data_IF_595980537301
#
_entry.id   IF_595980537301
#
_cell.length_a   1.000
_cell.length_b   1.000
_cell.length_c   1.000
_cell.angle_alpha   90.00
_cell.angle_beta   90.00
_cell.angle_gamma   90.00
#
_symmetry.space_group_name_H-M   'P 1'
#
loop_
_entity.id
_entity.type
_entity.pdbx_description
1 polymer ?
#
# COMPACT_ATOMS: atom_id res chain seq x y z
N UNK A 1 15.97 8.31 -23.53
CA UNK A 1 14.96 9.42 -24.14
C UNK A 1 13.83 8.66 -23.58
N UNK A 2 13.99 7.99 -22.63
CA UNK A 2 12.84 7.10 -22.04
C UNK A 2 12.35 8.07 -20.52
N UNK A 3 13.12 9.21 -19.69
CA UNK A 3 12.96 9.61 -18.62
C UNK A 3 12.25 10.37 -18.70
N UNK A 4 11.88 11.37 -19.70
CA UNK A 4 10.91 12.38 -19.97
C UNK A 4 9.26 11.84 -20.04
N UNK A 5 9.31 10.66 -20.21
CA UNK A 5 7.79 10.39 -20.38
C UNK A 5 6.73 9.97 -19.25
N UNK A 6 7.58 10.04 -18.30
CA UNK A 6 7.25 9.56 -16.55
C UNK A 6 6.65 11.32 -15.87
N UNK A 7 6.84 12.25 -16.18
CA UNK A 7 6.47 13.42 -16.04
C UNK A 7 5.82 13.83 -15.95
N UNK A 8 4.66 13.46 -16.49
CA UNK A 8 2.90 14.01 -16.42
C UNK A 8 2.44 12.35 -16.60
N UNK A 9 1.91 11.54 -15.77
CA UNK A 9 0.90 10.59 -15.34
C UNK A 9 -0.70 11.16 -15.89
N UNK A 10 -1.07 12.22 -16.02
CA UNK A 10 -2.29 12.80 -15.90
C UNK A 10 -2.44 12.44 -17.56
N UNK A 11 -3.75 11.69 -17.71
CA UNK A 11 -4.30 11.10 -18.96
C UNK A 11 -3.47 10.22 -19.68
N UNK A 12 -2.68 9.77 -18.80
CA UNK A 12 -1.57 8.97 -19.52
C UNK A 12 -2.28 7.17 -20.09
N UNK A 13 -3.14 7.09 -19.17
CA UNK A 13 -3.79 5.85 -19.33
C UNK A 13 -5.35 5.81 -19.88
N UNK A 14 -5.94 6.61 -18.85
CA UNK A 14 -7.50 7.07 -19.28
C UNK A 14 -7.75 8.44 -19.72
N UNK A 15 -8.17 8.86 -20.63
CA UNK A 15 -8.60 10.24 -21.23
C UNK A 15 -9.60 11.11 -20.38
N UNK A 16 -9.61 12.21 -20.79
CA UNK A 16 -10.95 12.89 -20.29
C UNK A 16 -12.06 12.76 -20.44
N UNK A 17 -12.54 12.09 -21.82
CA UNK A 17 -13.83 11.67 -22.45
C UNK A 17 -13.75 10.10 -21.57
N UNK A 18 -12.73 9.10 -21.32
CA UNK A 18 -13.16 8.00 -20.72
C UNK A 18 -14.05 8.21 -19.54
N UNK A 19 -12.71 9.49 -18.32
CA UNK A 19 -13.42 9.89 -17.51
C UNK A 19 -14.82 9.79 -17.10
N UNK A 20 -15.31 11.01 -18.02
CA UNK A 20 -16.68 11.12 -18.37
C UNK A 20 -17.51 10.19 -18.34
N UNK A 21 -17.19 9.18 -19.35
CA UNK A 21 -17.96 7.94 -19.78
C UNK A 21 -17.71 7.06 -18.02
N UNK A 22 -17.19 6.75 -17.78
CA UNK A 22 -16.95 6.61 -16.34
C UNK A 22 -17.82 6.75 -15.14
N UNK A 23 -18.00 7.98 -14.67
CA UNK A 23 -18.95 8.84 -14.32
C UNK A 23 -20.01 8.54 -14.35
N UNK A 24 -20.50 7.92 -15.93
CA UNK A 24 -21.98 7.82 -16.38
C UNK A 24 -22.40 6.59 -15.87
N UNK A 25 -21.47 5.73 -15.80
CA UNK A 25 -21.90 4.20 -15.79
C UNK A 25 -21.87 3.77 -14.16
N UNK A 26 -22.82 3.26 -13.93
CA UNK A 26 -23.30 2.49 -13.32
C UNK A 26 -23.18 1.39 -12.49
N UNK A 27 -23.75 0.57 -13.16
CA UNK A 27 -23.53 -0.99 -13.18
C UNK A 27 -21.76 -1.16 -13.09
N UNK A 28 -21.40 -1.87 -12.11
CA UNK A 28 -20.34 -2.56 -11.21
C UNK A 28 -19.64 -3.23 -12.77
N UNK A 29 -20.30 -3.99 -13.25
CA UNK A 29 -19.67 -5.13 -14.73
C UNK A 29 -19.42 -4.39 -15.47
N UNK A 30 -20.12 -3.40 -16.13
CA UNK A 30 -19.57 -2.31 -17.13
C UNK A 30 -18.65 -1.61 -16.84
N UNK A 31 -18.41 -0.97 -15.36
CA UNK A 31 -17.41 -0.23 -15.13
C UNK A 31 -16.21 -1.17 -15.24
N UNK A 32 -16.33 -2.05 -14.99
CA UNK A 32 -14.62 -2.73 -14.13
C UNK A 32 -14.40 -3.56 -15.65
N UNK A 33 -15.42 -3.82 -16.61
CA UNK A 33 -14.97 -4.07 -18.36
C UNK A 33 -14.39 -2.86 -18.87
N UNK A 34 -14.99 -1.74 -18.73
CA UNK A 34 -14.12 -0.68 -19.58
C UNK A 34 -12.71 -0.14 -18.94
N UNK A 35 -12.75 -0.49 -17.24
CA UNK A 35 -11.23 -0.03 -17.21
C UNK A 35 -10.81 -1.41 -17.30
N UNK A 36 -10.54 -2.44 -17.89
CA UNK A 36 -9.76 -3.56 -17.95
C UNK A 36 -9.91 -3.30 -19.61
N UNK A 37 -10.77 -2.97 -20.63
CA UNK A 37 -10.60 -2.39 -21.87
C UNK A 37 -9.50 -1.38 -22.12
N UNK A 38 -9.56 0.08 -21.09
CA UNK A 38 -8.68 1.22 -20.94
C UNK A 38 -7.27 1.33 -20.53
N UNK A 39 -7.16 0.33 -19.34
CA UNK A 39 -5.79 -0.10 -18.90
C UNK A 39 -5.62 -1.49 -19.65
N UNK A 40 -5.76 -1.95 -20.32
CA UNK A 40 -4.75 -2.78 -21.40
C UNK A 40 -4.86 -4.12 -20.87
N UNK A 41 -5.76 -4.39 -19.64
CA UNK A 41 -5.52 -5.55 -18.70
C UNK A 41 -5.63 -6.59 -19.48
N UNK A 42 -7.06 -6.65 -20.54
CA UNK A 42 -7.36 -8.20 -21.33
C UNK A 42 -6.03 -8.18 -22.28
N UNK A 43 -5.16 -7.24 -22.75
CA UNK A 43 -3.65 -7.50 -23.73
C UNK A 43 -2.96 -7.53 -22.96
N UNK A 44 -2.54 -7.28 -21.66
CA UNK A 44 -1.42 -8.04 -20.93
C UNK A 44 -1.46 -9.47 -20.35
N UNK A 45 -3.11 -9.91 -20.57
CA UNK A 45 -3.35 -11.43 -19.84
C UNK A 45 -4.19 -11.86 -20.67
N UNK A 46 -3.57 -12.61 -21.75
CA UNK A 46 -4.48 -13.08 -22.98
C UNK A 46 -4.72 -14.45 -22.54
N UNK A 47 -6.01 -15.18 -22.95
CA UNK A 47 -6.24 -16.38 -22.78
C UNK A 47 -7.20 -16.55 -21.40
N UNK A 48 -7.42 -18.20 -21.49
CA UNK A 48 -8.51 -18.71 -20.12
C UNK A 48 -7.43 -18.66 -18.82
N UNK A 49 -6.61 -19.12 -19.06
CA UNK A 49 -5.38 -19.46 -17.81
C UNK A 49 -5.11 -18.09 -16.85
N UNK A 50 -5.65 -16.97 -17.70
CA UNK A 50 -5.28 -15.62 -17.01
C UNK A 50 -6.60 -15.35 -16.59
N UNK A 51 -7.74 -15.95 -16.08
CA UNK A 51 -8.78 -15.18 -15.83
C UNK A 51 -8.91 -14.82 -14.51
N UNK A 52 -8.27 -15.41 -13.74
CA UNK A 52 -7.91 -14.85 -12.24
C UNK A 52 -7.55 -13.77 -12.02
N UNK A 53 -6.12 -13.87 -12.81
CA UNK A 53 -5.16 -12.01 -13.01
C UNK A 53 -5.86 -11.10 -13.43
N UNK A 54 -6.45 -11.34 -14.38
CA UNK A 54 -7.72 -10.64 -14.68
C UNK A 54 -8.92 -9.23 -14.03
N UNK A 55 -9.46 -10.63 -13.37
CA UNK A 55 -10.38 -10.37 -12.49
C UNK A 55 -9.85 -9.52 -11.19
N UNK A 56 -8.38 -10.06 -10.76
CA UNK A 56 -8.28 -9.14 -9.52
C UNK A 56 -7.85 -7.95 -10.05
N UNK A 57 -7.10 -8.04 -11.61
CA UNK A 57 -6.76 -6.29 -11.37
C UNK A 57 -8.27 -5.31 -12.11
N UNK A 58 -9.10 -5.99 -12.50
CA UNK A 58 -10.38 -5.28 -13.07
C UNK A 58 -11.14 -5.05 -11.05
N UNK A 59 -10.91 -6.14 -10.18
CA UNK A 59 -11.25 -5.86 -8.64
C UNK A 59 -10.75 -4.43 -7.71
N UNK A 60 -8.89 -4.57 -8.51
CA UNK A 60 -7.92 -3.27 -7.82
C UNK A 60 -8.88 -2.53 -8.51
N UNK A 61 -8.57 -2.03 -10.09
CA UNK A 61 -9.29 -0.70 -10.29
C UNK A 61 -10.60 -0.50 -9.98
N UNK A 62 -11.35 -1.32 -9.89
CA UNK A 62 -13.01 -0.78 -9.78
C UNK A 62 -13.14 -0.36 -8.04
N UNK A 63 -11.98 -1.03 -7.32
CA UNK A 63 -12.30 -0.50 -5.77
C UNK A 63 -11.34 1.01 -5.84
N UNK A 64 -10.44 0.76 -6.66
CA UNK A 64 -9.48 2.01 -6.48
C UNK A 64 -10.69 3.01 -7.12
N UNK A 65 -11.49 3.00 -7.77
CA UNK A 65 -12.64 3.95 -8.63
C UNK A 65 -13.11 4.28 -7.27
N UNK A 66 -13.85 3.33 -6.98
CA UNK A 66 -15.16 3.60 -5.97
C UNK A 66 -14.73 4.42 -4.64
N UNK A 67 -13.39 4.12 -4.24
CA UNK A 67 -12.47 5.25 -2.95
C UNK A 67 -12.62 6.39 -3.84
N UNK A 68 -11.90 6.96 -5.13
CA UNK A 68 -12.00 8.23 -5.83
C UNK A 68 -13.06 8.51 -5.50
N UNK A 69 -14.22 8.26 -5.99
CA UNK A 69 -15.67 8.48 -5.56
C UNK A 69 -16.64 8.96 -4.33
N UNK A 70 -16.32 8.26 -3.58
CA UNK A 70 -16.48 8.52 -2.14
C UNK A 70 -15.80 9.78 -1.77
N UNK A 71 -14.15 9.92 -1.81
CA UNK A 71 -13.37 11.12 -1.79
C UNK A 71 -13.90 12.36 -2.29
N UNK A 72 -14.85 12.27 -3.15
CA UNK A 72 -15.07 13.13 -4.39
C UNK A 72 -13.93 13.82 -5.32
N UNK A 73 -12.92 13.35 -5.44
CA UNK A 73 -11.90 13.52 -6.47
C UNK A 73 -11.85 13.98 -7.70
N UNK A 74 -11.32 14.63 -8.20
CA UNK A 74 -11.59 15.14 -9.71
C UNK A 74 -11.11 14.25 -10.55
N UNK A 75 -11.71 14.00 -11.93
CA UNK A 75 -10.89 13.30 -13.13
C UNK A 75 -9.97 13.04 -13.05
N UNK A 76 -8.99 14.36 -13.16
CA UNK A 76 -7.48 14.51 -13.29
C UNK A 76 -6.78 13.63 -11.88
N UNK A 77 -7.40 14.11 -10.47
CA UNK A 77 -6.22 13.23 -9.54
C UNK A 77 -7.26 11.75 -9.74
N UNK A 78 -8.05 11.25 -10.38
CA UNK A 78 -8.41 9.90 -10.53
C UNK A 78 -7.45 9.35 -12.01
N UNK A 79 -8.06 10.10 -12.65
CA UNK A 79 -6.92 9.34 -14.03
C UNK A 79 -5.42 9.35 -13.61
N UNK A 80 -4.92 10.41 -12.81
CA UNK A 80 -3.57 9.98 -12.08
C UNK A 80 -3.09 9.25 -11.10
N UNK A 81 -4.17 8.95 -10.22
CA UNK A 81 -3.76 7.89 -8.99
C UNK A 81 -4.26 6.51 -10.00
N UNK A 82 -4.97 6.22 -10.90
CA UNK A 82 -5.36 5.40 -11.54
C UNK A 82 -3.65 4.84 -12.62
N UNK A 83 -2.86 5.54 -13.29
CA UNK A 83 -1.80 5.82 -13.81
C UNK A 83 -0.40 5.33 -12.58
N UNK A 84 -0.71 5.77 -11.83
CA UNK A 84 0.47 5.53 -10.57
C UNK A 84 0.23 4.11 -10.03
N UNK A 85 -1.10 3.36 -9.34
CA UNK A 85 -0.92 2.53 -9.26
C UNK A 85 -1.01 1.31 -10.12
N UNK A 86 -1.35 1.54 -11.70
CA UNK A 86 -0.68 0.31 -13.00
C UNK A 86 0.45 0.65 -12.83
N UNK A 87 1.38 1.88 -12.63
CA UNK A 87 2.69 1.85 -12.89
C UNK A 87 3.61 1.31 -12.03
N UNK A 88 3.36 1.47 -10.78
CA UNK A 88 3.71 0.57 -9.54
C UNK A 88 3.55 -1.05 -9.51
N UNK A 89 1.96 -1.21 -10.07
CA UNK A 89 2.10 -2.35 -10.58
C UNK A 89 2.73 -3.19 -11.29
N UNK A 90 3.11 -2.53 -12.69
CA UNK A 90 4.04 -2.97 -13.56
C UNK A 90 5.37 -2.94 -13.04
N UNK A 91 5.80 -2.32 -12.67
CA UNK A 91 7.42 -2.30 -11.94
C UNK A 91 7.17 -3.19 -11.07
N UNK A 92 6.39 -2.80 -10.31
CA UNK A 92 6.87 -4.31 -9.02
C UNK A 92 6.41 -5.63 -9.34
N UNK A 93 5.65 -5.86 -10.92
CA UNK A 93 5.73 -7.75 -10.76
C UNK A 93 6.84 -7.66 -12.21
N UNK A 94 7.06 -6.78 -12.49
CA UNK A 94 8.36 -7.04 -13.51
C UNK A 94 10.11 -7.75 -13.26
N UNK A 95 10.65 -8.03 -13.70
CA UNK A 95 11.66 -8.01 -13.62
C UNK A 95 12.87 -7.06 -13.15
N UNK A 96 13.72 -7.14 -11.82
CA UNK A 96 13.34 -7.79 -11.01
C UNK A 96 12.39 -7.33 -9.83
N UNK A 97 11.86 -8.17 -9.25
CA UNK A 97 10.27 -8.23 -8.52
C UNK A 97 11.17 -7.32 -7.84
N UNK A 98 10.32 -6.57 -6.70
CA UNK A 98 10.43 -5.62 -6.08
C UNK A 98 10.02 -5.83 -4.81
N UNK A 99 10.36 -5.49 -3.74
CA UNK A 99 10.13 -5.88 -2.03
C UNK A 99 8.39 -5.07 -2.04
N UNK A 100 7.88 -5.47 -0.80
CA UNK A 100 6.94 -4.75 -0.45
C UNK A 100 6.80 -3.09 -0.14
N UNK A 101 8.43 -3.07 0.51
CA UNK A 101 8.94 -1.44 0.88
C UNK A 101 9.12 -0.82 -0.29
N UNK A 102 10.16 -1.74 -0.83
CA UNK A 102 10.73 -1.23 -2.45
C UNK A 102 9.51 -0.35 -3.47
N UNK A 103 8.45 -1.50 -3.28
CA UNK A 103 7.31 -1.08 -4.39
C UNK A 103 6.45 -0.15 -3.31
N UNK A 104 6.21 0.17 -1.83
CA UNK A 104 5.63 1.44 -1.28
C UNK A 104 6.36 2.60 -1.26
N UNK A 105 7.52 2.46 -1.53
CA UNK A 105 9.08 3.88 -1.73
C UNK A 105 8.32 4.28 -2.89
N UNK A 106 8.23 3.40 -4.47
CA UNK A 106 8.05 3.95 -5.62
C UNK A 106 6.95 4.54 -5.73
N UNK A 107 5.89 3.95 -5.23
CA UNK A 107 4.69 4.48 -5.10
C UNK A 107 4.05 6.17 -4.28
N UNK A 108 5.13 6.04 -3.05
CA UNK A 108 5.21 7.10 -2.76
C UNK A 108 5.81 8.26 -3.59
N UNK A 109 6.90 7.80 -4.25
CA UNK A 109 7.75 8.56 -4.90
C UNK A 109 6.72 9.42 -5.73
N UNK A 110 6.21 8.63 -6.82
CA UNK A 110 4.80 8.88 -7.57
C UNK A 110 4.21 10.11 -6.97
N UNK A 111 3.38 9.27 -5.82
CA UNK A 111 2.49 10.65 -5.58
C UNK A 111 2.96 11.92 -4.52
N UNK A 112 4.05 12.00 -4.44
CA UNK A 112 4.45 13.29 -3.49
C UNK A 112 5.56 14.21 -5.21
N UNK A 113 5.44 13.72 -6.42
CA UNK A 113 5.84 13.83 -7.16
C UNK A 113 4.30 14.77 -7.86
N UNK A 114 3.15 14.22 -7.87
CA UNK A 114 1.98 14.78 -8.52
C UNK A 114 1.44 15.39 -7.00
N UNK A 115 2.15 16.31 -6.27
CA UNK A 115 1.53 16.72 -5.20
C UNK A 115 2.44 18.14 -4.65
N UNK A 116 3.88 18.28 -5.32
CA UNK A 116 4.46 19.38 -5.22
C UNK A 116 4.48 20.18 -6.43
N UNK A 117 4.14 21.46 -6.48
CA UNK A 117 4.26 22.08 -7.44
C UNK A 117 5.66 22.87 -7.36
N UNK A 118 6.37 22.44 -8.95
CA UNK A 118 7.27 22.59 -9.26
C UNK A 118 8.04 22.47 -10.85
N UNK A 119 7.23 23.56 -11.25
CA UNK A 119 7.31 23.50 -12.66
C UNK A 119 9.38 23.47 -13.35
N UNK A 120 9.46 22.36 -14.30
CA UNK A 120 8.52 22.19 -15.21
C UNK A 120 8.21 20.44 -14.71
N UNK A 121 8.45 19.66 -13.55
CA UNK A 121 8.65 18.53 -12.91
C UNK A 121 7.47 17.82 -12.60
N UNK A 122 6.14 19.01 -11.58
CA UNK A 122 5.48 18.29 -11.36
C UNK A 122 4.30 19.61 -11.33
N UNK A 123 2.85 19.12 -11.03
CA UNK A 123 1.36 19.77 -11.11
C UNK A 123 1.28 19.45 -10.15
N UNK A 124 0.60 20.30 -9.21
CA UNK A 124 -0.10 20.19 -7.78
C UNK A 124 -1.14 19.80 -8.07
N UNK A 125 -1.32 18.22 -8.22
CA UNK A 125 -2.53 17.62 -8.40
C UNK A 125 -3.71 17.56 -7.02
N UNK A 126 -2.59 16.76 -6.41
CA UNK A 126 -3.25 15.90 -5.06
C UNK A 126 -3.01 17.00 -3.64
N UNK A 127 -3.83 17.87 -2.96
CA UNK A 127 -3.45 17.87 -1.64
C UNK A 127 -3.01 17.28 -0.28
N UNK A 128 -2.60 17.75 0.21
CA UNK A 128 -2.21 17.25 1.84
C UNK A 128 -2.98 16.19 1.98
N UNK A 129 -4.02 16.67 2.13
CA UNK A 129 -5.77 15.57 2.76
C UNK A 129 -5.77 14.68 1.90
N UNK A 130 -5.72 14.96 0.32
CA UNK A 130 -5.93 13.27 -0.71
C UNK A 130 -4.84 12.79 -0.60
N UNK A 131 -3.67 12.92 -0.01
CA UNK A 131 -2.34 11.90 0.02
C UNK A 131 -2.68 11.30 1.26
N UNK A 132 -2.48 12.02 2.29
CA UNK A 132 -3.18 10.84 3.28
C UNK A 132 -4.48 9.61 3.00
N UNK A 133 -5.29 10.57 3.17
CA UNK A 133 -6.61 9.25 2.19
C UNK A 133 -6.08 8.56 1.26
N UNK A 134 -5.46 8.35 0.47
CA UNK A 134 -4.57 7.74 -0.47
C UNK A 134 -3.90 6.34 -0.25
N UNK A 135 -2.40 6.64 0.47
CA UNK A 135 -1.81 6.27 1.17
C UNK A 135 -2.53 5.53 2.12
N UNK A 136 -3.36 5.77 3.03
CA UNK A 136 -4.35 5.04 3.96
C UNK A 136 -4.75 3.99 3.47
N UNK A 137 -5.83 4.65 2.25
CA UNK A 137 -6.19 3.16 1.58
C UNK A 137 -5.48 2.37 0.66
N UNK A 138 -4.61 2.77 0.34
CA UNK A 138 -3.60 1.81 -0.50
C UNK A 138 -2.65 1.16 0.37
N UNK A 139 -2.30 1.24 1.55
CA UNK A 139 -1.88 0.35 2.48
C UNK A 139 -2.75 -0.72 2.92
N UNK A 140 -3.97 -0.15 3.10
CA UNK A 140 -5.03 -1.06 3.74
C UNK A 140 -5.69 -2.27 2.87
N UNK A 141 -5.57 -1.89 1.54
CA UNK A 141 -6.18 -2.50 0.07
C UNK A 141 -5.00 -3.49 -0.47
N UNK A 142 -4.40 -2.65 -1.33
CA UNK A 142 -3.16 -3.27 -2.25
C UNK A 142 -2.08 -3.57 -1.42
N UNK A 143 -1.33 -3.04 -0.81
CA UNK A 143 0.07 -3.00 -0.20
C UNK A 143 -0.48 -4.40 1.12
N UNK A 144 -1.66 -4.26 1.57
CA UNK A 144 -1.77 -5.21 2.48
C UNK A 144 -1.96 -6.92 1.97
N UNK A 145 -2.03 -6.94 0.97
CA UNK A 145 -2.01 -8.27 -0.29
C UNK A 145 -1.07 -8.00 -1.34
N UNK A 146 0.33 -7.16 -1.14
CA UNK A 146 1.07 -7.31 -2.15
C UNK A 146 1.55 -8.56 -2.40
N UNK A 147 1.79 -9.20 -1.50
CA UNK A 147 2.32 -10.72 -1.80
C UNK A 147 1.48 -11.53 -2.65
N UNK A 148 0.31 -11.46 -2.64
CA UNK A 148 -0.36 -12.04 -3.68
C UNK A 148 -0.52 -11.91 -5.09
N UNK A 149 -0.70 -10.60 -5.17
CA UNK A 149 0.10 -10.29 -6.62
C UNK A 149 1.39 -10.12 -6.68
N UNK A 150 2.70 -9.94 -6.13
CA UNK A 150 3.55 -10.89 -6.68
C UNK A 150 3.75 -12.33 -6.92
N UNK A 151 3.10 -13.17 -6.50
CA UNK A 151 2.99 -14.42 -6.67
C UNK A 151 1.92 -14.61 -7.97
N UNK A 152 0.78 -14.42 -8.10
CA UNK A 152 -0.15 -14.21 -8.93
C UNK A 152 0.43 -13.76 -10.56
N UNK A 153 1.61 -12.61 -10.12
CA UNK A 153 2.01 -11.69 -11.40
C UNK A 153 3.12 -11.84 -11.80
N UNK A 154 3.82 -12.19 -10.80
CA UNK A 154 5.56 -12.63 -10.87
C UNK A 154 5.32 -13.57 -12.23
N UNK A 155 6.75 -13.46 -12.76
CA UNK A 155 7.33 -14.27 -13.71
C UNK A 155 7.85 -15.33 -13.03
N UNK A 156 7.46 -16.65 -13.47
CA UNK A 156 7.79 -18.26 -12.47
C UNK A 156 9.26 -18.46 -12.62
N UNK A 157 9.83 -18.00 -11.58
CA UNK A 157 11.27 -18.79 -11.26
C UNK A 157 11.38 -19.82 -11.04
N UNK A 158 12.05 -20.68 -11.97
CA UNK A 158 11.91 -22.00 -12.30
C UNK A 158 13.63 -21.84 -11.28
N UNK A 159 13.28 -22.88 -10.58
CA UNK A 159 13.94 -23.32 -9.43
C UNK A 159 15.33 -24.52 -10.19
N UNK A 160 16.29 -24.21 -11.12
CA UNK A 160 17.07 -25.01 -11.58
C UNK A 160 17.99 -26.07 -9.99
N UNK A 161 17.67 -27.03 -9.50
CA UNK A 161 18.48 -27.57 -8.50
C UNK A 161 20.01 -28.22 -8.89
N UNK A 162 20.67 -28.05 -8.82
CA UNK A 162 22.46 -28.43 -9.73
C UNK A 162 22.86 -29.56 -8.65
N UNK A 163 22.66 -30.82 -8.40
CA UNK A 163 23.22 -31.41 -8.01
C UNK A 163 24.90 -31.50 -7.97
N UNK A 164 25.60 -30.57 -7.62
CA UNK A 164 27.11 -31.35 -7.58
C UNK A 164 27.76 -32.52 -6.94
N UNK A 165 28.02 -33.89 -7.60
CA UNK A 165 28.66 -34.56 -6.79
C UNK A 165 30.05 -34.41 -6.65
N UNK A 166 30.65 -33.98 -5.61
CA UNK A 166 31.88 -33.72 -5.14
C UNK A 166 32.62 -34.83 -4.72
N UNK A 167 33.00 -35.69 -6.24
CA UNK A 167 34.19 -36.78 -5.77
C UNK A 167 34.75 -36.02 -4.93
N UNK A 168 34.90 -36.81 -3.41
CA UNK A 168 35.48 -36.14 -2.22
C UNK A 168 36.71 -36.99 -2.43
N UNK A 169 38.09 -35.73 -2.56
CA UNK A 169 39.09 -35.78 -1.93
C UNK A 169 39.26 -34.77 -1.38
N UNK A 170 39.42 -35.64 0.41
CA UNK A 170 39.40 -34.45 1.48
C UNK A 170 40.25 -33.22 1.83
N UNK A 171 40.14 -31.95 1.90
CA UNK A 171 40.46 -31.26 2.82
C UNK A 171 39.57 -30.65 3.71
N UNK A 172 39.79 -30.86 5.21
CA UNK A 172 39.34 -30.55 6.35
C UNK A 172 39.74 -28.83 6.69
N UNK A 173 40.39 -28.34 5.68
CA UNK A 173 40.29 -26.76 5.90
C UNK A 173 39.45 -25.47 5.76
N UNK A 174 38.85 -26.25 4.23
CA UNK A 174 37.41 -25.45 4.13
C UNK A 174 36.45 -25.14 4.53
N UNK A 175 35.90 -26.23 5.79
CA UNK A 175 34.66 -26.16 6.23
C UNK A 175 34.38 -25.32 7.23
N UNK A 176 35.19 -24.60 7.77
CA UNK A 176 35.67 -23.58 8.78
C UNK A 176 35.09 -22.04 7.88
N UNK A 177 35.84 -22.14 6.94
CA UNK A 177 35.22 -20.31 6.11
C UNK A 177 34.01 -20.56 5.52
N UNK A 178 33.77 -21.96 5.59
CA UNK A 178 31.82 -21.68 5.07
C UNK A 178 30.73 -21.49 5.70
N UNK A 179 31.55 -21.32 7.55
CA UNK A 179 30.73 -21.83 8.70
C UNK A 179 30.36 -19.98 8.83
N UNK A 180 31.37 -19.67 8.42
CA UNK A 180 31.76 -17.85 8.74
C UNK A 180 30.95 -16.99 7.97
N UNK A 181 30.42 -17.50 6.74
CA UNK A 181 29.60 -16.74 5.48
C UNK A 181 28.23 -17.40 5.36
N UNK A 182 27.55 -18.21 6.41
CA UNK A 182 26.11 -18.20 5.91
C UNK A 182 25.28 -17.19 6.99
N UNK A 183 25.62 -17.14 8.02
CA UNK A 183 25.29 -16.06 9.16
C UNK A 183 24.63 -14.88 8.75
N UNK A 184 24.91 -14.44 7.25
CA UNK A 184 24.59 -13.22 6.83
C UNK A 184 23.70 -13.10 5.33
N UNK A 185 22.79 -13.74 4.73
CA UNK A 185 21.91 -13.96 3.86
C UNK A 185 20.51 -15.09 4.45
N UNK A 186 20.07 -14.24 5.22
CA UNK A 186 18.55 -14.32 5.35
C UNK A 186 18.09 -13.38 6.42
N UNK A 187 17.57 -12.25 6.30
CA UNK A 187 16.75 -11.42 7.06
C UNK A 187 15.41 -11.93 6.83
N UNK A 188 14.70 -12.99 7.49
CA UNK A 188 13.33 -12.83 8.26
C UNK A 188 12.95 -12.19 9.15
N UNK A 189 13.36 -10.38 8.60
CA UNK A 189 13.16 -9.53 9.86
C UNK A 189 11.69 -8.87 9.67
N UNK A 190 10.36 -9.35 8.47
CA UNK A 190 9.73 -8.68 8.84
C UNK A 190 8.21 -9.46 10.01
N UNK A 191 9.08 -10.61 10.84
CA UNK A 191 7.92 -10.82 11.79
C UNK A 191 7.97 -10.47 13.05
N UNK A 192 9.42 -10.06 13.11
CA UNK A 192 9.90 -9.32 14.80
C UNK A 192 9.21 -7.73 15.22
N UNK A 193 9.58 -7.05 13.92
CA UNK A 193 8.79 -5.63 13.84
C UNK A 193 7.60 -5.59 14.49
N UNK A 194 6.25 -6.69 13.82
CA UNK A 194 4.93 -6.45 14.22
C UNK A 194 5.08 -7.14 15.38
N UNK A 195 5.57 -7.56 16.16
CA UNK A 195 5.68 -8.27 17.25
C UNK A 195 5.97 -7.52 18.43
N UNK A 196 7.02 -6.59 18.33
CA UNK A 196 7.17 -5.24 18.87
C UNK A 196 6.27 -4.30 19.13
N UNK A 197 5.97 -3.88 17.73
CA UNK A 197 4.72 -3.03 17.66
C UNK A 197 3.56 -3.46 18.58
N UNK A 198 2.77 -4.64 18.32
CA UNK A 198 1.97 -4.94 19.25
C UNK A 198 2.33 -5.23 20.93
N UNK A 199 3.46 -5.14 21.41
CA UNK A 199 3.68 -5.29 22.77
C UNK A 199 3.58 -4.32 23.53
N UNK A 200 4.74 -3.26 22.57
CA UNK A 200 4.37 -1.81 23.24
C UNK A 200 3.02 -1.00 23.10
N UNK A 201 2.59 -1.18 22.39
CA UNK A 201 0.73 -0.95 22.45
C UNK A 201 0.18 -1.36 23.49
N UNK A 202 0.62 -2.57 24.09
CA UNK A 202 0.31 -3.14 25.12
C UNK A 202 0.37 -3.00 26.84
N UNK A 203 1.88 -2.57 26.59
CA UNK A 203 2.64 -2.17 27.90
C UNK A 203 2.28 -0.30 27.65
N UNK A 204 2.63 0.23 27.00
CA UNK A 204 1.77 1.70 26.92
C UNK A 204 0.30 1.66 27.61
N UNK A 205 -0.87 0.94 26.99
CA UNK A 205 -2.15 0.69 27.95
C UNK A 205 -2.74 0.18 29.18
N UNK A 206 -1.31 -0.48 29.50
CA UNK A 206 -0.50 -1.03 31.12
C UNK A 206 -0.20 0.19 31.56
N UNK A 207 0.55 0.99 31.14
CA UNK A 207 1.23 2.38 32.28
C UNK A 207 0.27 3.42 32.19
N UNK A 208 -0.45 3.65 31.28
CA UNK A 208 -1.94 4.91 31.88
C UNK A 208 -2.81 4.39 32.31
N UNK A 209 -2.85 3.09 33.04
CA UNK A 209 -3.78 2.24 33.96
C UNK A 209 -3.48 1.99 35.06
N UNK A 210 -1.88 2.15 35.72
CA UNK A 210 -1.27 2.60 36.44
C UNK A 210 -1.67 3.69 37.15
N UNK A 211 -1.01 4.77 36.33
CA UNK A 211 -1.10 6.46 36.64
C UNK A 211 -1.88 6.68 37.27
N UNK A 212 -3.07 6.12 37.02
CA UNK A 212 -4.62 6.69 36.84
C UNK A 212 -4.91 6.14 39.06
N UNK A 213 -3.74 5.63 38.85
CA UNK A 213 -4.53 4.62 40.63
C UNK A 213 -3.29 5.44 41.79
N UNK A 214 -2.87 5.98 41.83
CA UNK A 214 -1.91 6.65 42.74
C UNK A 214 -1.83 8.10 42.87
N UNK A 215 -3.26 8.85 43.29
CA UNK A 215 -3.75 10.07 44.14
C UNK A 215 -3.74 9.35 45.47
N UNK A 216 -2.58 10.01 46.53
CA UNK A 216 -3.05 10.21 47.80
C UNK A 216 -4.31 11.05 47.88
N UNK A 217 -5.32 9.79 48.93
CA UNK A 217 -6.48 10.20 49.44
C UNK A 217 -6.47 10.57 50.75
N UNK A 218 -5.93 12.39 50.51
CA UNK A 218 -6.26 13.22 52.15
C UNK A 218 -6.11 14.38 51.99
N UNK A 219 -7.51 14.58 51.26
CA UNK A 219 -7.93 15.90 51.62
C UNK A 219 -9.03 15.77 50.35
N UNK A 220 -10.57 15.20 51.02
CA UNK A 220 -11.88 15.28 50.64
C UNK A 220 -12.71 15.36 51.78
N UNK A 221 -12.75 16.21 52.71
CA UNK A 221 -13.53 16.50 53.18
C UNK A 221 -14.42 17.83 53.79
N UNK A 222 -15.08 18.59 52.47
CA UNK A 222 -15.61 19.62 52.65
C UNK A 222 -16.07 19.85 51.18
N UNK A 223 -16.86 20.61 51.16
CA UNK A 223 -17.55 21.33 49.70
C UNK A 223 -18.38 19.78 48.98
N UNK A 224 -19.59 18.67 49.35
CA UNK A 224 -20.26 18.60 48.05
C UNK A 224 -21.74 18.70 48.86
N UNK A 225 -21.74 19.54 49.72
CA UNK A 225 -22.99 20.16 49.93
C UNK A 225 -23.96 21.29 49.68
N UNK A 226 -23.27 21.90 48.56
CA UNK A 226 -23.98 23.63 48.61
C UNK A 226 -24.91 23.18 46.69
N UNK A 227 -24.20 22.25 45.92
CA UNK A 227 -24.70 22.90 44.53
C UNK A 227 -26.09 22.01 44.11
N UNK A 228 -26.49 21.11 45.05
CA UNK A 228 -27.93 20.32 45.23
C UNK A 228 -29.07 21.28 45.43
N UNK A 229 -29.37 22.70 45.70
CA UNK A 229 -29.94 23.47 46.24
C UNK A 229 -29.97 25.09 44.96
N UNK A 230 -29.89 25.07 43.94
CA UNK A 230 -29.90 26.12 42.73
C UNK A 230 -30.83 25.81 41.57
N UNK A 231 -30.72 24.65 41.74
CA UNK A 231 -31.57 24.04 40.04
C UNK A 231 -32.61 23.93 40.20
N UNK A 232 -33.81 24.25 41.52
CA UNK A 232 -34.95 24.01 41.96
C UNK A 232 -35.40 25.62 41.98
N UNK A 233 -34.87 26.45 42.21
CA UNK A 233 -35.37 28.12 41.86
C UNK A 233 -34.72 28.78 40.84
N UNK A 234 -35.85 28.49 39.81
CA UNK A 234 -35.24 29.46 38.84
C UNK A 234 -36.00 28.85 37.45
N UNK A 235 -37.09 29.12 37.17
CA UNK A 235 -37.87 29.00 35.81
C UNK A 235 -38.16 27.41 35.59
#
# INVERSE_FOLDING_TARGET
MAAEKELFMIWRDLSRDDMVHLFRVTSQQDQGQFLASRLGILRQFPGPSNELRRRAMIELFSNLFRFCRKQRMTAEKISTLMSITLSTHQTSCGPPMMTTIQAFDYFKSLLFKHSVERPPFSIAIFTPADIKAIIDYTLNTYFRHFKMYLFAFGENVELQITEEEEKGEGNEQEEEKAKEKLDDVIPLGEEDELNQVAKDEEEAAKKQKEEESDVPKAEVADLSAEDEKQVSRIF
#
